data_IF_907492041458
#
_entry.id   IF_907492041458
#
_cell.length_a   1.000
_cell.length_b   1.000
_cell.length_c   1.000
_cell.angle_alpha   90.00
_cell.angle_beta   90.00
_cell.angle_gamma   90.00
#
_symmetry.space_group_name_H-M   'P 1'
#
loop_
_entity.id
_entity.type
_entity.pdbx_description
1 polymer ?
#
# COMPACT_ATOMS: atom_id res chain seq x y z
N UNK A 1 -22.39 3.10 18.51
CA UNK A 1 -23.01 2.11 18.27
C UNK A 1 -23.70 2.06 17.22
N UNK A 2 -23.72 1.92 16.39
CA UNK A 2 -25.11 1.51 15.02
C UNK A 2 -25.44 0.29 15.90
N UNK A 3 -26.80 0.52 16.11
CA UNK A 3 -27.92 -0.35 16.48
C UNK A 3 -28.73 -1.20 15.32
N UNK A 4 -27.30 -2.28 15.24
CA UNK A 4 -27.69 -3.44 14.01
C UNK A 4 -29.13 -4.26 14.46
N UNK A 5 -29.93 -3.80 15.09
CA UNK A 5 -31.35 -4.16 15.14
C UNK A 5 -31.82 -4.45 14.27
N UNK A 6 -32.25 -5.45 13.15
CA UNK A 6 -33.10 -6.03 12.02
C UNK A 6 -33.65 -7.09 12.59
N UNK A 7 -34.59 -8.06 11.77
CA UNK A 7 -35.60 -9.12 12.43
C UNK A 7 -34.43 -10.03 11.77
N UNK A 8 -34.02 -10.85 12.86
CA UNK A 8 -33.10 -11.96 12.81
C UNK A 8 -33.97 -13.54 12.06
N UNK A 9 -35.00 -13.08 11.88
CA UNK A 9 -36.01 -14.19 11.04
C UNK A 9 -35.89 -14.33 9.76
N UNK A 10 -35.47 -13.44 9.02
CA UNK A 10 -35.53 -13.12 7.36
C UNK A 10 -34.32 -12.94 6.59
N UNK A 11 -34.50 -14.09 5.54
CA UNK A 11 -33.07 -14.13 4.38
C UNK A 11 -32.35 -12.81 4.56
N UNK A 12 -31.49 -12.67 4.25
CA UNK A 12 -30.15 -11.39 4.29
C UNK A 12 -29.93 -11.44 2.77
N UNK A 13 -30.01 -10.47 2.29
CA UNK A 13 -29.28 -10.30 0.41
C UNK A 13 -27.99 -10.62 0.90
N UNK A 14 -27.35 -11.62 -0.59
CA UNK A 14 -26.29 -11.82 -0.96
C UNK A 14 -25.39 -10.68 -1.61
N UNK A 15 -24.16 -10.58 -1.50
CA UNK A 15 -23.37 -9.43 -2.27
C UNK A 15 -23.96 -9.86 -3.83
N UNK A 16 -24.48 -10.47 -4.52
CA UNK A 16 -25.23 -10.56 -5.69
C UNK A 16 -26.16 -9.86 -6.03
N UNK A 17 -27.28 -9.87 -5.10
CA UNK A 17 -28.67 -9.22 -4.85
C UNK A 17 -28.24 -7.90 -5.11
N UNK A 18 -27.00 -7.47 -4.04
CA UNK A 18 -26.77 -5.97 -4.00
C UNK A 18 -25.98 -4.93 -4.91
N UNK A 19 -26.33 -3.72 -5.29
CA UNK A 19 -25.38 -3.11 -6.04
C UNK A 19 -23.85 -2.92 -5.90
N UNK A 20 -22.67 -3.27 -6.59
CA UNK A 20 -21.46 -3.61 -5.99
C UNK A 20 -20.69 -2.37 -6.10
N UNK A 21 -20.85 -1.12 -6.93
CA UNK A 21 -20.78 -0.50 -6.76
C UNK A 21 -22.00 0.99 -6.89
N UNK A 22 -21.21 2.69 -6.41
CA UNK A 22 -22.46 3.60 -6.95
C UNK A 22 -22.65 4.15 -7.88
N UNK A 23 -22.13 3.57 -9.45
CA UNK A 23 -22.37 3.80 -10.34
C UNK A 23 -22.29 5.32 -11.02
N UNK A 24 -21.39 5.95 -10.01
CA UNK A 24 -20.80 7.32 -10.38
C UNK A 24 -19.35 7.24 -11.04
N UNK A 25 -18.70 8.26 -11.89
CA UNK A 25 -17.80 8.34 -12.47
C UNK A 25 -16.98 9.22 -11.35
N UNK A 26 -15.72 7.97 -11.04
CA UNK A 26 -14.35 8.44 -9.94
C UNK A 26 -14.27 9.91 -10.42
N UNK A 27 -14.32 11.04 -9.59
CA UNK A 27 -14.07 12.20 -10.08
C UNK A 27 -12.66 12.53 -10.46
N UNK A 28 -11.45 11.87 -10.39
CA UNK A 28 -10.25 12.01 -10.52
C UNK A 28 -9.16 10.61 -10.86
N UNK A 29 -8.44 10.49 -11.43
CA UNK A 29 -7.29 9.77 -11.32
C UNK A 29 -6.75 9.17 -9.96
N UNK A 30 -6.58 10.39 -9.49
CA UNK A 30 -6.06 10.04 -8.33
C UNK A 30 -6.22 9.13 -7.06
N UNK A 31 -7.94 9.52 -7.37
CA UNK A 31 -8.82 8.25 -6.63
C UNK A 31 -8.71 6.86 -6.42
N UNK A 32 -8.52 6.90 -7.80
CA UNK A 32 -8.05 5.34 -8.34
C UNK A 32 -6.50 4.87 -8.23
N UNK A 33 -5.50 5.73 -8.43
CA UNK A 33 -4.40 5.02 -8.35
C UNK A 33 -3.25 5.04 -6.89
N UNK A 34 -3.92 5.80 -5.98
CA UNK A 34 -3.29 6.08 -4.76
C UNK A 34 -4.05 5.13 -3.91
N UNK A 35 -4.95 4.34 -3.78
CA UNK A 35 -5.52 3.21 -3.12
C UNK A 35 -5.12 1.97 -3.86
N UNK A 36 -4.33 1.91 -5.29
CA UNK A 36 -3.91 0.70 -5.60
C UNK A 36 -2.79 0.63 -5.63
N UNK A 37 -2.12 1.83 -5.34
CA UNK A 37 -0.74 1.82 -5.03
C UNK A 37 -0.38 1.02 -3.42
N UNK A 38 -1.60 1.58 -2.29
CA UNK A 38 -1.46 0.89 -1.38
C UNK A 38 -1.64 -0.61 -1.42
N UNK A 39 -2.60 -1.12 -1.97
CA UNK A 39 -3.19 -2.49 -2.16
C UNK A 39 -2.22 -3.33 -2.32
N UNK A 40 -1.03 -2.86 -3.72
CA UNK A 40 -0.44 -3.59 -4.33
C UNK A 40 1.23 -3.52 -3.56
N UNK A 41 1.15 -2.97 -3.01
CA UNK A 41 2.31 -2.65 -1.32
C UNK A 41 2.31 -3.65 -0.13
N UNK A 42 0.67 -3.71 0.15
CA UNK A 42 0.30 -4.19 1.26
C UNK A 42 0.31 -5.93 0.75
N UNK A 43 0.20 -6.12 -0.59
CA UNK A 43 0.17 -7.41 -1.10
C UNK A 43 1.23 -8.32 -1.04
N UNK A 44 2.15 -7.16 -1.10
CA UNK A 44 3.74 -7.44 -0.77
C UNK A 44 3.92 -7.80 0.73
N UNK A 45 3.76 -6.96 1.34
CA UNK A 45 4.17 -6.64 2.96
C UNK A 45 3.91 -7.77 3.74
N UNK A 46 1.96 -8.20 3.42
CA UNK A 46 1.40 -9.19 3.55
C UNK A 46 1.76 -10.58 3.15
N UNK A 47 2.53 -10.61 2.14
CA UNK A 47 2.18 -11.98 1.19
C UNK A 47 2.22 -13.54 1.61
N UNK A 48 2.83 -13.33 2.77
CA UNK A 48 2.68 -14.53 3.75
C UNK A 48 0.93 -14.56 4.69
N UNK A 49 0.51 -13.52 4.49
CA UNK A 49 -0.90 -13.64 5.65
C UNK A 49 -2.18 -13.82 4.47
N UNK A 50 -3.41 -14.33 4.75
CA UNK A 50 -4.64 -14.30 4.55
C UNK A 50 -5.73 -13.85 5.07
N UNK A 51 -5.17 -13.21 6.43
CA UNK A 51 -6.35 -12.60 7.53
C UNK A 51 -6.76 -11.06 7.38
N UNK A 52 -6.77 -11.05 5.63
CA UNK A 52 -6.90 -9.31 5.42
C UNK A 52 -7.30 -9.09 4.27
N UNK A 53 -7.82 -8.36 3.73
CA UNK A 53 -8.83 -7.51 2.41
C UNK A 53 -8.70 -6.60 2.35
N UNK A 54 -7.90 -5.76 1.32
CA UNK A 54 -8.22 -4.44 0.89
C UNK A 54 -9.07 -3.88 -0.46
N UNK A 55 -10.25 -3.36 -0.38
CA UNK A 55 -10.98 -3.07 -1.09
C UNK A 55 -10.68 -1.26 -1.57
N UNK A 56 -11.27 -1.30 -2.84
CA UNK A 56 -10.76 0.22 -3.81
C UNK A 56 -12.15 0.28 -3.88
N UNK A 57 -12.52 1.24 -4.64
CA UNK A 57 -14.26 2.03 -5.17
C UNK A 57 -14.95 0.53 -4.95
N UNK A 58 -14.90 -0.02 -3.33
CA UNK A 58 -15.72 -1.41 -3.56
C UNK A 58 -17.09 -0.68 -2.57
N UNK A 59 -18.15 -0.33 -2.71
CA UNK A 59 -19.63 -1.32 -1.55
C UNK A 59 -19.64 -1.65 -0.47
N UNK A 60 -19.34 -1.17 0.77
CA UNK A 60 -19.55 -1.33 2.33
C UNK A 60 -20.54 -1.76 2.64
N UNK A 61 -21.27 -2.97 2.81
CA UNK A 61 -22.73 -2.96 3.41
C UNK A 61 -22.62 -3.06 4.78
N UNK A 62 -23.47 -2.13 5.77
CA UNK A 62 -23.52 -2.17 6.93
C UNK A 62 -24.99 -2.42 8.12
N UNK A 63 -25.57 -2.57 6.77
CA UNK A 63 -27.36 -2.92 6.91
C UNK A 63 -27.82 -3.48 5.66
N UNK A 64 -28.04 -4.24 5.51
CA UNK A 64 -28.93 -4.63 4.55
C UNK A 64 -30.31 -3.68 3.84
N UNK A 65 -30.58 -2.90 4.76
CA UNK A 65 -31.88 -1.96 4.32
C UNK A 65 -30.86 -1.18 4.07
N UNK A 66 -29.86 0.30 4.51
CA UNK A 66 -29.22 0.97 3.93
C UNK A 66 -28.47 0.73 3.16
N UNK A 67 -28.05 2.44 2.54
CA UNK A 67 -27.15 2.22 1.32
C UNK A 67 -25.69 1.85 1.70
N UNK A 68 -25.00 1.17 0.53
CA UNK A 68 -23.85 1.02 1.26
C UNK A 68 -22.85 2.57 1.07
N UNK A 69 -21.91 2.35 1.61
CA UNK A 69 -20.76 3.59 1.74
C UNK A 69 -19.74 2.94 0.61
N UNK A 70 -19.22 3.51 -0.21
CA UNK A 70 -18.01 3.63 -1.04
C UNK A 70 -16.99 4.41 -0.57
N UNK A 71 -15.63 4.00 0.13
CA UNK A 71 -14.73 4.72 0.23
C UNK A 71 -13.75 4.68 -0.56
N UNK A 72 -12.75 5.61 -1.29
CA UNK A 72 -11.51 5.26 -2.50
C UNK A 72 -10.60 4.23 -1.90
N UNK A 73 -10.60 3.32 -0.73
CA UNK A 73 -10.01 2.36 -0.26
C UNK A 73 -10.43 1.89 1.02
N UNK A 74 -10.34 0.82 1.25
CA UNK A 74 -10.77 -0.11 2.89
C UNK A 74 -9.47 -1.27 2.99
N UNK A 75 -9.59 -1.29 4.53
CA UNK A 75 -8.92 -2.18 4.95
C UNK A 75 -9.59 -3.01 5.80
N UNK A 76 -9.88 -4.15 6.30
CA UNK A 76 -10.56 -4.94 7.10
C UNK A 76 -9.46 -6.31 7.36
N UNK A 77 -9.40 -7.00 8.50
CA UNK A 77 -8.16 -7.61 9.24
C UNK A 77 -9.32 -8.37 9.73
N UNK A 78 -8.78 -9.93 9.76
CA UNK A 78 -9.38 -11.10 9.98
C UNK A 78 -10.25 -11.60 9.28
N UNK A 79 -10.33 -11.49 7.80
CA UNK A 79 -11.24 -11.76 7.33
C UNK A 79 -10.05 -12.38 5.99
N UNK A 80 -11.08 -13.26 5.07
CA UNK A 80 -10.01 -14.11 3.85
C UNK A 80 -9.74 -13.60 3.03
N UNK A 81 -8.39 -13.24 2.82
CA UNK A 81 -8.11 -12.30 1.46
C UNK A 81 -8.58 -12.89 0.31
N UNK A 82 -7.97 -14.11 0.26
CA UNK A 82 -8.70 -15.39 -0.96
C UNK A 82 -10.04 -15.63 -0.87
N UNK A 83 -10.58 -15.37 -1.81
CA UNK A 83 -12.16 -15.17 -1.99
C UNK A 83 -12.81 -16.68 -3.09
N UNK A 84 -11.73 -17.38 -3.47
CA UNK A 84 -11.95 -18.02 -4.91
C UNK A 84 -12.12 -17.32 -5.94
N UNK A 85 -12.47 -17.74 -7.08
CA UNK A 85 -12.27 -17.39 -8.79
C UNK A 85 -13.13 -16.01 -9.11
N UNK A 86 -14.22 -15.85 -8.05
CA UNK A 86 -15.28 -14.90 -8.27
C UNK A 86 -14.71 -13.51 -7.66
N UNK A 87 -14.09 -13.72 -6.66
CA UNK A 87 -13.27 -12.46 -5.77
C UNK A 87 -14.44 -12.04 -4.92
N UNK A 88 -14.53 -10.72 -4.46
CA UNK A 88 -15.94 -10.08 -3.74
C UNK A 88 -16.32 -8.81 -4.71
N UNK A 89 -17.49 -9.45 -4.64
CA UNK A 89 -18.53 -7.55 -5.40
C UNK A 89 -18.89 -6.58 -4.63
N UNK A 90 -19.38 -7.19 -3.16
CA UNK A 90 -18.92 -5.87 -2.15
C UNK A 90 -18.63 -6.60 -0.91
N UNK A 91 -18.39 -5.98 0.03
CA UNK A 91 -18.15 -6.21 1.48
C UNK A 91 -19.01 -6.05 2.26
N UNK A 92 -20.12 -7.04 2.10
CA UNK A 92 -21.14 -6.97 2.64
C UNK A 92 -20.48 -8.05 4.67
N UNK A 93 -20.96 -7.35 5.54
CA UNK A 93 -20.93 -7.27 7.06
C UNK A 93 -21.11 -8.73 7.46
N UNK A 94 -22.82 -9.22 7.31
CA UNK A 94 -23.25 -10.54 7.53
C UNK A 94 -22.42 -11.60 6.86
N UNK A 95 -21.55 -11.52 5.36
CA UNK A 95 -21.28 -12.34 4.90
C UNK A 95 -19.64 -12.85 5.85
N UNK A 96 -18.76 -11.72 5.90
CA UNK A 96 -18.29 -10.87 6.73
C UNK A 96 -17.83 -11.96 8.16
N UNK A 97 -19.18 -12.18 8.69
CA UNK A 97 -18.92 -12.16 9.83
C UNK A 97 -19.03 -11.03 11.08
N UNK A 98 -19.21 -10.13 10.27
CA UNK A 98 -19.42 -8.81 11.00
C UNK A 98 -18.12 -8.56 11.08
N UNK A 99 -17.10 -8.65 11.05
CA UNK A 99 -15.86 -7.81 10.98
C UNK A 99 -15.94 -6.57 10.29
N UNK A 100 -15.75 -5.84 10.88
CA UNK A 100 -15.64 -4.24 10.21
C UNK A 100 -14.57 -3.64 10.00
N UNK A 101 -14.37 -3.66 8.45
CA UNK A 101 -12.95 -2.31 8.34
C UNK A 101 -12.28 -1.57 8.88
N UNK A 102 -10.72 -2.06 9.19
CA UNK A 102 -10.53 -1.45 10.23
C UNK A 102 -9.93 0.24 10.15
N UNK A 103 -10.09 -0.03 8.64
CA UNK A 103 -9.14 1.47 7.80
C UNK A 103 -10.02 1.91 6.30
N UNK A 104 -10.06 3.02 6.65
CA UNK A 104 -10.63 4.22 5.62
C UNK A 104 -10.01 5.08 4.92
N UNK A 105 -9.86 4.98 3.37
CA UNK A 105 -9.14 6.02 2.83
C UNK A 105 -10.47 6.86 1.86
N UNK A 106 -10.01 8.08 2.05
CA UNK A 106 -10.58 9.08 1.34
C UNK A 106 -9.82 10.32 0.81
N UNK A 107 -9.51 10.47 -1.00
CA UNK A 107 -8.64 11.58 -1.52
C UNK A 107 -9.69 12.45 -1.93
N UNK A 108 -9.65 13.81 -1.18
CA UNK A 108 -9.89 14.80 -1.79
C UNK A 108 -9.96 15.51 -3.15
N UNK A 109 -10.76 15.18 -4.34
CA UNK A 109 -10.85 15.63 -5.79
C UNK A 109 -11.01 17.01 -5.38
N UNK A 110 -11.30 17.35 -7.10
CA UNK A 110 -11.84 18.65 -7.38
C UNK A 110 -13.43 19.17 -6.90
N UNK A 111 -14.20 18.17 -6.97
CA UNK A 111 -15.59 18.25 -6.43
C UNK A 111 -15.62 17.48 -5.10
N UNK A 112 -14.95 18.33 -3.98
CA UNK A 112 -15.20 17.63 -2.76
C UNK A 112 -16.97 17.61 -2.31
N UNK A 113 -16.57 16.19 -1.36
CA UNK A 113 -17.54 15.38 -1.55
C UNK A 113 -17.59 15.04 0.22
N UNK A 114 -17.37 16.32 0.85
CA UNK A 114 -18.03 16.43 2.34
C UNK A 114 -17.41 15.22 2.94
N UNK A 115 -16.03 15.01 2.87
CA UNK A 115 -15.19 14.03 3.32
C UNK A 115 -14.58 14.89 4.99
N UNK A 116 -14.43 15.62 5.44
CA UNK A 116 -14.33 16.58 6.54
C UNK A 116 -15.81 16.91 7.34
N UNK A 117 -17.57 16.32 6.82
CA UNK A 117 -17.91 16.40 7.29
C UNK A 117 -19.41 15.40 7.59
N UNK A 118 -20.02 14.96 6.57
CA UNK A 118 -20.76 13.97 6.38
C UNK A 118 -20.09 12.49 6.50
N UNK A 119 -18.94 12.34 5.45
CA UNK A 119 -18.38 10.65 5.68
C UNK A 119 -17.61 10.68 6.97
N UNK A 120 -17.12 12.00 7.25
CA UNK A 120 -16.54 11.94 9.01
C UNK A 120 -17.05 11.42 10.15
N UNK A 121 -18.61 11.76 10.15
CA UNK A 121 -19.09 11.58 11.23
C UNK A 121 -20.33 10.37 10.64
N UNK A 122 -20.12 9.77 9.42
CA UNK A 122 -21.04 8.19 9.36
C UNK A 122 -19.73 7.21 9.75
N UNK A 123 -18.70 7.69 9.02
CA UNK A 123 -17.54 6.73 9.70
C UNK A 123 -17.33 6.65 10.91
N UNK A 124 -17.11 7.47 11.75
CA UNK A 124 -17.17 7.64 13.46
C UNK A 124 -18.37 7.16 14.59
N UNK A 125 -19.46 7.08 13.35
CA UNK A 125 -20.95 6.33 14.08
C UNK A 125 -20.67 5.28 14.00
N UNK A 126 -20.38 4.28 12.52
CA UNK A 126 -20.23 2.94 12.38
C UNK A 126 -19.08 2.76 13.31
N UNK A 127 -18.16 2.87 13.30
CA UNK A 127 -17.50 2.69 14.44
C UNK A 127 -15.89 2.38 13.95
N UNK A 128 -15.17 2.66 12.67
CA UNK A 128 -14.18 2.58 11.76
C UNK A 128 -13.07 3.29 12.73
N UNK A 129 -12.24 2.03 12.73
CA UNK A 129 -10.94 2.53 13.60
C UNK A 129 -10.03 3.87 12.90
N UNK A 130 -10.09 3.45 12.23
CA UNK A 130 -8.97 4.75 11.40
C UNK A 130 -9.81 5.21 10.07
N UNK A 131 -9.64 6.71 10.12
CA UNK A 131 -10.15 7.30 9.15
C UNK A 131 -9.14 8.77 8.32
N UNK A 132 -8.68 7.93 7.14
CA UNK A 132 -8.16 8.97 6.33
C UNK A 132 -8.00 9.18 5.53
N UNK A 133 -7.44 10.55 5.42
CA UNK A 133 -8.02 11.98 3.92
C UNK A 133 -6.74 12.06 3.88
N UNK A 134 -6.30 12.10 2.55
CA UNK A 134 -5.80 12.53 1.91
C UNK A 134 -5.84 13.58 0.53
N UNK A 135 -5.38 15.32 0.89
CA UNK A 135 -5.91 16.29 0.43
C UNK A 135 -4.82 16.65 -0.01
N UNK A 136 -4.75 16.37 -1.55
CA UNK A 136 -3.38 17.00 -2.78
C UNK A 136 -3.93 18.78 -2.66
N UNK A 137 -4.85 19.43 -1.88
CA UNK A 137 -5.41 20.64 -2.16
C UNK A 137 -4.98 21.21 -1.02
N UNK A 138 -4.18 20.78 0.00
CA UNK A 138 -4.13 21.25 1.34
C UNK A 138 -3.30 22.70 1.30
N UNK A 139 -3.50 23.62 2.22
CA UNK A 139 -2.85 24.86 2.03
C UNK A 139 -3.63 26.10 1.31
N UNK A 140 -4.00 25.34 0.68
CA UNK A 140 -5.21 26.11 -0.73
C UNK A 140 -6.20 27.05 -0.05
N UNK A 141 -6.53 28.24 -0.42
CA UNK A 141 -7.41 29.11 0.00
C UNK A 141 -8.88 28.51 0.04
N UNK A 142 -9.59 29.05 0.84
CA UNK A 142 -11.06 28.11 1.79
C UNK A 142 -10.67 27.20 2.48
N UNK A 143 -11.05 26.54 2.15
CA UNK A 143 -11.58 25.10 3.18
C UNK A 143 -10.51 24.70 3.33
N UNK A 144 -9.44 24.16 2.66
CA UNK A 144 -8.45 23.55 2.80
C UNK A 144 -7.24 24.35 3.44
N UNK A 145 -7.39 25.52 3.39
CA UNK A 145 -6.42 26.60 4.20
C UNK A 145 -5.70 25.96 5.59
N UNK A 146 -6.12 25.57 6.28
CA UNK A 146 -5.88 24.76 7.87
C UNK A 146 -5.67 23.48 7.52
N UNK A 147 -5.72 22.55 6.60
CA UNK A 147 -6.01 21.45 6.21
C UNK A 147 -4.38 20.51 5.86
N UNK A 148 -4.28 19.90 6.66
CA UNK A 148 -2.40 18.58 6.43
C UNK A 148 -3.04 18.47 5.33
N UNK A 149 -2.00 17.85 4.50
CA UNK A 149 -1.53 16.99 3.29
C UNK A 149 -2.19 15.78 3.59
N UNK A 150 -2.11 14.60 4.61
CA UNK A 150 -2.48 13.96 5.12
C UNK A 150 -2.92 13.36 6.70
N UNK A 151 -4.40 13.61 6.63
CA UNK A 151 -5.15 13.43 8.09
C UNK A 151 -5.62 11.99 8.68
N UNK A 152 -4.92 11.21 9.56
CA UNK A 152 -5.23 10.37 10.40
C UNK A 152 -5.97 10.18 11.29
N UNK A 153 -7.31 9.93 11.44
CA UNK A 153 -8.45 9.85 12.60
C UNK A 153 -8.21 8.73 13.22
N UNK A 154 -7.78 8.46 14.64
CA UNK A 154 -8.11 6.96 15.54
C UNK A 154 -9.71 7.62 16.02
N UNK A 155 -10.05 6.40 15.92
CA UNK A 155 -11.68 6.44 16.96
C UNK A 155 -11.57 6.05 18.49
N UNK A 156 -11.26 6.69 19.39
CA UNK A 156 -11.14 6.86 20.31
C UNK A 156 -12.81 7.36 21.54
N UNK A 157 -13.01 6.37 22.31
CA UNK A 157 -13.99 6.24 23.33
C UNK A 157 -15.48 6.88 22.38
N UNK A 158 -15.43 6.36 20.84
CA UNK A 158 -16.46 6.64 19.79
C UNK A 158 -16.12 7.97 19.31
N UNK A 159 -15.10 8.61 19.59
CA UNK A 159 -15.27 9.81 18.68
C UNK A 159 -13.82 10.26 17.62
N UNK A 160 -13.64 10.83 16.95
CA UNK A 160 -12.53 10.51 15.81
C UNK A 160 -11.07 11.74 16.40
N UNK A 161 -10.33 11.46 16.82
CA UNK A 161 -8.92 11.88 17.09
C UNK A 161 -7.80 12.48 15.83
N UNK A 162 -7.15 13.06 15.97
CA UNK A 162 -6.36 13.04 14.61
C UNK A 162 -5.20 13.35 15.54
N UNK A 163 -4.15 11.59 14.52
CA UNK A 163 -2.87 11.40 15.11
C UNK A 163 -2.60 12.91 14.99
N UNK A 164 -0.88 12.51 15.83
CA UNK A 164 0.37 13.51 15.01
C UNK A 164 1.15 12.46 13.90
N UNK A 165 1.15 13.43 12.80
CA UNK A 165 2.48 12.75 11.86
C UNK A 165 3.52 13.20 12.37
N UNK A 166 4.88 12.58 12.18
CA UNK A 166 6.11 12.66 12.58
C UNK A 166 6.54 12.21 10.95
N UNK A 167 7.77 13.28 10.46
CA UNK A 167 7.90 12.88 9.51
C UNK A 167 6.83 12.59 8.08
N UNK A 168 5.82 13.18 7.61
CA UNK A 168 5.11 13.07 6.66
C UNK A 168 4.27 11.72 7.00
N UNK A 169 4.64 10.96 7.82
CA UNK A 169 4.09 9.74 8.62
C UNK A 169 3.40 9.60 9.95
N UNK A 170 2.14 8.57 9.65
CA UNK A 170 1.40 8.46 10.71
C UNK A 170 1.49 6.45 11.07
N UNK A 171 1.86 6.36 12.46
CA UNK A 171 2.14 5.05 12.96
C UNK A 171 0.57 4.44 13.33
N UNK A 172 0.35 3.56 12.80
CA UNK A 172 -1.28 2.64 12.84
C UNK A 172 -0.56 1.46 13.84
N UNK A 173 -0.96 1.17 15.27
CA UNK A 173 -0.37 0.34 15.64
C UNK A 173 -1.44 -0.93 15.56
N UNK A 174 -2.29 -0.93 15.05
CA UNK A 174 -3.28 -2.12 15.15
C UNK A 174 -3.07 -3.04 13.20
N UNK A 175 -2.44 -1.95 12.68
CA UNK A 175 -1.92 -2.53 11.38
C UNK A 175 -0.59 -2.74 11.48
N UNK A 176 0.05 -2.19 11.96
CA UNK A 176 1.47 -2.53 12.50
C UNK A 176 2.56 -2.05 11.27
N UNK A 177 1.64 -0.87 10.64
CA UNK A 177 2.43 -0.43 9.63
C UNK A 177 2.11 1.64 9.89
N UNK A 178 3.11 1.77 9.09
CA UNK A 178 2.82 3.56 9.06
C UNK A 178 2.41 3.89 7.75
N UNK A 179 1.43 4.96 7.55
CA UNK A 179 0.91 5.54 6.38
C UNK A 179 1.86 6.85 6.19
N UNK A 180 2.16 7.36 5.10
CA UNK A 180 3.08 8.47 4.91
C UNK A 180 3.11 8.78 3.76
N UNK A 181 3.69 9.80 3.35
CA UNK A 181 3.44 10.28 1.63
C UNK A 181 4.88 10.54 1.36
N UNK A 182 5.98 10.36 0.05
CA UNK A 182 6.71 11.28 -0.34
C UNK A 182 6.71 11.20 -2.15
N UNK A 183 7.69 11.69 -2.61
CA UNK A 183 7.94 12.28 -3.91
C UNK A 183 8.20 10.81 -4.78
N UNK A 184 8.10 10.18 -5.48
CA UNK A 184 8.08 8.82 -6.34
C UNK A 184 7.74 8.64 -7.47
N UNK A 185 8.39 7.84 -8.07
CA UNK A 185 7.97 7.25 -9.63
C UNK A 185 6.95 6.11 -9.28
N UNK A 186 5.95 6.69 -9.90
CA UNK A 186 4.43 5.58 -9.71
C UNK A 186 4.01 5.70 -11.76
N UNK A 187 3.52 4.58 -12.35
CA UNK A 187 2.52 4.50 -13.11
C UNK A 187 3.50 5.58 -14.52
N UNK A 188 4.56 5.88 -14.48
CA UNK A 188 5.38 6.72 -14.66
C UNK A 188 5.41 8.14 -14.48
N UNK A 189 4.42 8.63 -13.37
CA UNK A 189 4.45 9.45 -13.10
C UNK A 189 4.86 9.82 -11.95
N UNK A 190 5.99 10.80 -11.80
CA UNK A 190 6.72 11.34 -10.41
C UNK A 190 6.03 12.62 -9.46
N UNK A 191 5.39 12.22 -8.38
CA UNK A 191 4.65 13.15 -7.85
C UNK A 191 4.92 12.56 -6.45
N UNK A 192 4.09 13.07 -5.30
CA UNK A 192 3.72 12.78 -4.39
C UNK A 192 2.57 11.65 -4.06
N UNK A 193 3.09 10.59 -3.83
CA UNK A 193 2.53 9.20 -3.51
C UNK A 193 2.12 9.15 -1.80
N UNK A 194 1.07 7.92 -1.81
CA UNK A 194 1.20 7.57 -0.32
C UNK A 194 1.69 6.14 -0.78
N UNK A 195 2.33 5.65 0.80
CA UNK A 195 3.22 4.43 0.98
C UNK A 195 3.18 3.69 2.45
N UNK A 196 3.03 2.36 2.51
CA UNK A 196 3.42 1.81 3.30
C UNK A 196 4.76 2.19 4.26
N UNK A 197 4.86 2.09 5.65
CA UNK A 197 6.57 2.51 6.09
C UNK A 197 6.33 1.53 6.79
N UNK A 198 7.13 0.84 7.51
CA UNK A 198 7.79 -0.02 8.62
C UNK A 198 8.23 0.51 10.07
N UNK A 199 8.30 0.18 11.10
CA UNK A 199 8.12 0.41 12.19
C UNK A 199 9.54 1.55 12.12
N UNK A 200 10.74 1.43 11.55
CA UNK A 200 11.82 2.36 11.72
C UNK A 200 11.53 3.53 10.63
N UNK A 201 10.59 3.62 10.24
CA UNK A 201 10.24 4.63 9.30
C UNK A 201 10.65 4.45 7.87
N UNK A 202 11.22 3.07 7.64
CA UNK A 202 11.78 3.45 5.66
C UNK A 202 10.13 2.68 4.97
N UNK A 203 10.45 3.51 4.11
CA UNK A 203 8.84 3.06 2.86
C UNK A 203 9.27 1.64 2.60
N UNK A 204 8.06 1.18 1.95
CA UNK A 204 8.27 0.32 1.45
C UNK A 204 8.20 0.29 0.28
N UNK A 205 9.34 -0.57 -0.86
CA UNK A 205 9.32 -0.28 -2.47
C UNK A 205 8.34 -1.28 -3.05
N UNK A 206 8.26 -0.93 -4.35
CA UNK A 206 6.98 -1.32 -4.99
C UNK A 206 7.86 -2.56 -5.61
N UNK A 207 6.84 -3.10 -6.66
CA UNK A 207 7.93 -4.39 -7.20
C UNK A 207 8.64 -3.77 -8.10
N UNK A 208 8.32 -2.62 -9.17
CA UNK A 208 9.33 -1.82 -10.03
C UNK A 208 10.49 -1.65 -9.31
N UNK A 209 10.39 -1.04 -8.27
CA UNK A 209 11.70 -0.35 -7.43
C UNK A 209 12.30 -1.41 -6.93
N UNK A 210 11.37 -2.40 -6.60
CA UNK A 210 12.38 -4.14 -6.24
C UNK A 210 13.15 -4.34 -7.15
N UNK A 211 12.41 -4.60 -8.60
CA UNK A 211 12.96 -5.05 -9.41
C UNK A 211 14.44 -4.13 -10.45
N UNK A 212 14.26 -2.70 -10.32
CA UNK A 212 15.22 -2.20 -10.38
C UNK A 212 16.10 -2.41 -9.77
N UNK A 213 15.97 -2.10 -7.98
CA UNK A 213 17.44 -2.59 -7.54
C UNK A 213 17.98 -4.13 -7.49
N UNK A 214 17.00 -4.98 -8.16
CA UNK A 214 17.59 -6.41 -8.57
C UNK A 214 18.21 -6.10 -9.41
N UNK A 215 18.26 -6.05 -9.97
CA UNK A 215 19.09 -5.52 -11.79
C UNK A 215 19.46 -5.34 -11.96
N UNK A 216 19.94 -4.03 -10.93
CA UNK A 216 21.56 -3.27 -10.45
C UNK A 216 22.48 -4.09 -9.33
N UNK A 217 22.17 -5.00 -8.62
CA UNK A 217 22.85 -5.62 -8.14
C UNK A 217 23.43 -6.60 -8.74
N UNK A 218 22.52 -7.45 -9.96
CA UNK A 218 23.12 -8.59 -10.74
C UNK A 218 23.67 -8.15 -11.83
N UNK A 219 23.69 -7.11 -12.15
CA UNK A 219 24.43 -6.09 -13.27
C UNK A 219 25.96 -5.67 -12.50
N UNK A 220 25.83 -5.30 -11.71
CA UNK A 220 26.93 -5.19 -10.44
C UNK A 220 28.17 -6.39 -10.15
N UNK A 221 27.55 -7.58 -10.03
CA UNK A 221 27.68 -8.44 -9.67
C UNK A 221 28.46 -9.34 -10.83
N UNK A 222 27.37 -9.29 -11.98
CA UNK A 222 28.24 -9.68 -13.41
C UNK A 222 29.56 -8.50 -13.64
N UNK A 223 29.96 -7.46 -13.62
CA UNK A 223 30.26 -6.59 -13.88
C UNK A 223 31.93 -6.90 -12.70
N UNK A 224 31.64 -7.49 -12.43
CA UNK A 224 32.98 -7.85 -11.07
C UNK A 224 33.37 -9.12 -11.25
N UNK A 225 32.30 -9.66 -11.71
CA UNK A 225 32.90 -11.34 -12.25
C UNK A 225 33.61 -11.19 -13.55
N UNK A 226 33.55 -10.41 -14.09
CA UNK A 226 34.19 -10.36 -15.51
C UNK A 226 35.67 -9.75 -15.19
N UNK A 227 35.91 -8.44 -14.46
CA UNK A 227 36.58 -8.08 -13.74
C UNK A 227 37.70 -9.46 -13.34
N UNK A 228 37.05 -9.97 -11.93
CA UNK A 228 37.95 -10.64 -11.94
C UNK A 228 38.86 -12.00 -12.84
N UNK A 229 37.10 -12.44 -13.63
CA UNK A 229 38.16 -13.53 -15.03
C UNK A 229 39.24 -12.56 -15.97
N UNK A 230 38.76 -11.16 -16.18
CA UNK A 230 39.99 -10.76 -16.95
C UNK A 230 41.50 -10.78 -16.33
N UNK A 231 41.65 -10.34 -14.93
CA UNK A 231 42.11 -9.94 -13.82
C UNK A 231 43.31 -11.54 -13.99
N UNK A 232 42.46 -12.76 -13.70
CA UNK A 232 42.80 -14.21 -13.64
C UNK A 232 43.68 -14.16 -14.97
N UNK A 233 42.74 -13.96 -16.64
CA UNK A 233 43.72 -14.56 -17.60
C UNK A 233 44.60 -13.65 -17.68
N UNK A 234 45.09 -11.99 -16.91
CA UNK A 234 46.29 -11.24 -17.23
C UNK A 234 47.07 -11.70 -16.44
N UNK A 235 46.70 -12.47 -15.39
CA UNK A 235 47.98 -13.08 -14.30
C UNK A 235 48.57 -14.14 -14.69
N UNK A 236 47.82 -15.24 -15.04
CA UNK A 236 48.31 -16.49 -16.14
C UNK A 236 48.96 -15.94 -17.08
N UNK A 237 48.68 -15.04 -18.14
CA UNK A 237 49.48 -15.08 -19.20
C UNK A 237 51.07 -14.25 -18.68
N UNK A 238 50.78 -13.38 -17.58
CA UNK A 238 52.20 -12.53 -17.34
C UNK A 238 52.82 -13.97 -16.29
N UNK A 239 52.84 -15.15 -16.05
CA UNK A 239 53.50 -15.95 -15.33
C UNK A 239 53.53 -17.36 -16.15
N UNK A 240 53.07 -17.02 -17.38
CA UNK A 240 53.44 -18.08 -18.62
C UNK A 240 54.55 -17.31 -18.92
N UNK A 241 54.34 -15.79 -19.43
CA UNK A 241 55.74 -14.96 -20.16
C UNK A 241 56.92 -15.19 -19.78
N UNK A 242 56.22 -15.23 -17.91
CA UNK A 242 57.62 -15.20 -16.89
C UNK A 242 58.40 -16.35 -17.04
N UNK A 243 57.41 -17.36 -16.75
CA UNK A 243 58.07 -18.80 -16.93
C UNK A 243 59.08 -19.12 -18.07
N UNK A 244 58.52 -18.72 -19.68
CA UNK A 244 59.26 -18.94 -20.65
C UNK A 244 60.56 -17.93 -20.78
N UNK A 245 60.77 -17.15 -19.92
CA UNK A 245 61.96 -15.60 -19.76
C UNK A 245 62.64 -16.41 -18.76
N UNK A 246 62.27 -16.81 -17.71
CA UNK A 246 63.51 -17.57 -16.91
C UNK A 246 64.11 -19.28 -17.47
N UNK A 247 63.40 -20.12 -18.12
CA UNK A 247 63.67 -20.92 -18.90
C UNK A 247 64.65 -20.25 -20.17
N UNK A 248 64.33 -19.55 -20.42
CA UNK A 248 65.66 -18.68 -21.59
C UNK A 248 67.02 -18.06 -21.09
N UNK A 249 66.63 -18.15 -19.76
CA UNK A 249 67.68 -17.70 -18.41
C UNK A 249 68.56 -19.25 -18.12
N UNK A 250 68.19 -20.11 -18.52
CA UNK A 250 68.86 -21.24 -17.81
C UNK A 250 68.17 -21.75 -16.52
N UNK A 251 67.26 -21.02 -15.68
CA UNK A 251 66.91 -21.50 -14.41
C UNK A 251 65.41 -21.80 -14.68
N UNK A 252 65.26 -23.13 -13.75
CA UNK A 252 64.15 -23.81 -13.93
C UNK A 252 63.22 -22.91 -13.04
N UNK A 253 61.79 -22.75 -13.93
CA UNK A 253 60.63 -21.74 -13.21
C UNK A 253 59.74 -22.96 -12.05
N UNK A 254 60.00 -23.99 -12.06
CA UNK A 254 59.11 -24.80 -11.68
C UNK A 254 59.89 -25.44 -10.29
N UNK A 255 61.40 -24.97 -9.83
CA UNK A 255 61.63 -24.92 -8.14
C UNK A 255 62.27 -23.62 -7.96
N UNK A 256 61.48 -22.78 -8.19
CA UNK A 256 61.46 -21.13 -7.93
C UNK A 256 60.42 -20.73 -7.15
#
# INVERSE_FOLDING_TARGET
MVNLTYNKNRPLPSAEELPSSDETPVDNQLQNDLPNLLLNLLALIWSGRDDWYFGVDMAVYYNPDEPAFVPDGFLAVGVNHDTGERGRLSYVLWGEKYILPIWFLEVISEKYNSEYEEKFLNYQSLGILYYVIYNPFSGRRGRFKNRQRLEVYKLISGKYQLLESENNRVWLPEIGLALGYEKGEHIAWYREWLYWYDQSGNRYLTAEERAMNAEAIAAQERQIANQERLAKQEAEQKALRLAERLRALGINPDEV
#
